data_IF_148988553147
#
_entry.id   IF_148988553147
#
_cell.length_a   1.000
_cell.length_b   1.000
_cell.length_c   1.000
_cell.angle_alpha   90.00
_cell.angle_beta   90.00
_cell.angle_gamma   90.00
#
_symmetry.space_group_name_H-M   'P 1'
#
loop_
_entity.id
_entity.type
_entity.pdbx_description
1 polymer ?
#
# COMPACT_ATOMS: atom_id res chain seq x y z
N UNK A 1 -34.42 19.36 -12.98
CA UNK A 1 -33.77 18.61 -11.64
C UNK A 1 -33.00 17.68 -11.86
N UNK A 2 -33.45 16.15 -12.80
CA UNK A 2 -32.53 15.56 -12.54
C UNK A 2 -31.37 15.49 -13.39
N UNK A 3 -30.46 16.69 -14.37
CA UNK A 3 -29.08 16.62 -14.57
C UNK A 3 -28.20 16.97 -13.50
N UNK A 4 -28.76 18.07 -12.62
CA UNK A 4 -28.02 18.64 -12.09
C UNK A 4 -27.69 17.51 -10.64
N UNK A 5 -28.13 16.03 -10.19
CA UNK A 5 -28.61 15.20 -9.57
C UNK A 5 -27.46 14.32 -10.20
N UNK A 6 -27.34 13.61 -11.25
CA UNK A 6 -26.52 12.68 -11.90
C UNK A 6 -24.89 13.24 -11.93
N UNK A 7 -24.80 14.92 -11.98
CA UNK A 7 -23.37 15.48 -11.73
C UNK A 7 -22.87 15.82 -10.50
N UNK A 8 -23.81 15.91 -9.35
CA UNK A 8 -23.31 15.75 -8.04
C UNK A 8 -22.92 14.38 -7.78
N UNK A 9 -23.24 13.16 -7.69
CA UNK A 9 -22.88 11.60 -7.68
C UNK A 9 -21.44 11.08 -8.04
N UNK A 10 -21.18 12.09 -9.28
CA UNK A 10 -20.29 11.55 -9.39
C UNK A 10 -18.16 12.17 -10.02
N UNK A 11 -17.93 12.24 -9.48
CA UNK A 11 -16.37 12.82 -8.91
C UNK A 11 -15.82 12.73 -10.61
N UNK A 12 -16.01 12.14 -10.85
CA UNK A 12 -15.37 12.21 -12.10
C UNK A 12 -15.73 13.03 -13.58
N UNK A 13 -17.47 13.48 -13.44
CA UNK A 13 -17.71 14.02 -14.00
C UNK A 13 -17.49 15.54 -13.80
N UNK A 14 -16.92 16.12 -12.69
CA UNK A 14 -16.54 17.28 -11.78
C UNK A 14 -15.29 17.56 -12.42
N UNK A 15 -14.62 16.42 -12.02
CA UNK A 15 -12.86 16.56 -12.57
C UNK A 15 -12.93 16.74 -13.93
N UNK A 16 -13.58 16.24 -14.83
CA UNK A 16 -13.52 16.45 -16.42
C UNK A 16 -14.14 17.71 -16.78
N UNK A 17 -15.45 18.31 -16.33
CA UNK A 17 -15.82 19.50 -16.24
C UNK A 17 -14.72 20.40 -15.57
N UNK A 18 -14.10 20.40 -14.50
CA UNK A 18 -13.15 21.36 -14.59
C UNK A 18 -12.00 21.17 -14.98
N UNK A 19 -10.97 20.27 -15.76
CA UNK A 19 -10.30 20.35 -16.91
C UNK A 19 -10.93 20.99 -18.27
N UNK A 20 -11.89 20.45 -18.54
CA UNK A 20 -12.41 20.93 -19.65
C UNK A 20 -12.65 22.43 -19.85
N UNK A 21 -13.46 22.76 -18.45
CA UNK A 21 -13.17 23.94 -18.29
C UNK A 21 -12.41 25.20 -18.02
N UNK A 22 -11.20 24.63 -17.16
CA UNK A 22 -9.87 25.40 -17.44
C UNK A 22 -8.92 25.41 -18.39
N UNK A 23 -8.99 24.68 -19.57
CA UNK A 23 -8.51 24.41 -20.35
C UNK A 23 -9.37 25.39 -21.88
N UNK A 24 -11.02 25.42 -21.58
CA UNK A 24 -11.84 26.49 -22.52
C UNK A 24 -11.47 28.08 -22.14
N UNK A 25 -11.09 28.19 -21.03
CA UNK A 25 -11.25 29.55 -20.08
C UNK A 25 -9.74 30.10 -20.25
N UNK A 26 -8.87 29.16 -20.70
CA UNK A 26 -7.51 29.39 -20.73
C UNK A 26 -7.61 29.86 -22.57
N UNK A 27 -8.10 29.33 -22.96
CA UNK A 27 -7.67 29.28 -24.83
C UNK A 27 -8.33 30.80 -24.99
N UNK A 28 -9.68 30.81 -24.30
CA UNK A 28 -10.45 32.38 -24.71
C UNK A 28 -9.89 33.11 -24.05
N UNK A 29 -9.04 33.33 -22.88
CA UNK A 29 -8.40 34.34 -22.54
C UNK A 29 -7.28 34.35 -23.13
N UNK A 30 -5.81 33.73 -23.73
CA UNK A 30 -5.12 33.75 -24.58
C UNK A 30 -5.19 34.40 -26.08
N UNK A 31 -7.02 33.94 -26.39
CA UNK A 31 -7.15 34.63 -27.39
C UNK A 31 -7.96 35.77 -27.63
N UNK A 32 -7.77 36.46 -26.76
CA UNK A 32 -8.44 37.74 -25.87
C UNK A 32 -7.45 38.63 -25.73
N UNK A 33 -6.40 37.95 -25.34
CA UNK A 33 -4.91 38.54 -25.10
C UNK A 33 -4.02 39.40 -26.56
N UNK A 34 -4.20 37.62 -27.36
CA UNK A 34 -3.93 37.96 -28.67
C UNK A 34 -4.37 39.18 -29.78
N UNK A 35 -5.51 38.74 -29.26
CA UNK A 35 -6.63 39.79 -29.98
C UNK A 35 -6.25 41.20 -29.46
N UNK A 36 -6.28 42.00 -28.80
CA UNK A 36 -5.59 43.15 -28.37
C UNK A 36 -4.33 43.56 -28.33
N UNK A 37 -3.10 42.17 -28.65
CA UNK A 37 -1.54 42.78 -28.64
C UNK A 37 -1.79 42.75 -30.64
N UNK A 38 -2.84 42.51 -31.39
CA UNK A 38 -2.93 42.30 -32.19
C UNK A 38 -3.44 44.02 -32.93
N UNK A 39 -4.79 44.44 -32.51
CA UNK A 39 -5.17 46.20 -32.22
C UNK A 39 -4.25 46.78 -32.23
N UNK A 40 -3.27 46.55 -31.02
CA UNK A 40 -2.22 47.11 -30.93
C UNK A 40 -1.11 47.78 -31.59
N UNK A 41 -1.19 46.73 -32.69
CA UNK A 41 0.05 46.59 -33.55
C UNK A 41 -0.47 47.02 -34.80
N UNK A 42 -1.64 46.76 -35.06
CA UNK A 42 -2.92 47.29 -36.45
C UNK A 42 -2.27 49.04 -35.82
N UNK A 43 -2.40 50.01 -35.57
CA UNK A 43 -1.82 51.05 -34.92
C UNK A 43 -0.56 51.98 -36.61
N UNK A 44 -1.05 52.32 -37.85
CA UNK A 44 -0.76 52.41 -38.45
C UNK A 44 0.74 53.60 -38.39
N UNK A 45 1.75 52.56 -38.22
CA UNK A 45 3.12 53.63 -38.65
C UNK A 45 2.99 54.61 -39.42
N UNK A 46 2.56 55.84 -38.74
CA UNK A 46 3.30 57.12 -39.75
C UNK A 46 4.36 56.82 -40.12
N UNK A 47 4.34 57.08 -41.47
CA UNK A 47 6.08 56.66 -42.54
C UNK A 47 6.52 57.98 -42.40
N UNK A 48 7.74 57.20 -41.68
CA UNK A 48 8.70 58.53 -42.01
C UNK A 48 8.84 59.47 -42.24
N UNK A 49 9.43 60.47 -41.72
CA UNK A 49 9.47 62.31 -42.63
C UNK A 49 10.09 61.85 -43.63
N UNK A 50 10.28 62.58 -44.94
CA UNK A 50 11.50 61.91 -45.89
C UNK A 50 11.99 63.86 -46.46
N UNK A 51 12.87 63.91 -46.81
CA UNK A 51 13.55 65.04 -47.09
C UNK A 51 13.30 64.92 -48.87
N UNK A 52 12.64 65.73 -49.45
CA UNK A 52 11.73 66.06 -50.86
C UNK A 52 12.84 67.40 -51.18
N UNK A 53 13.58 67.47 -52.50
CA UNK A 53 14.11 68.23 -52.81
C UNK A 53 14.01 68.46 -54.11
N UNK A 54 13.31 70.07 -54.27
CA UNK A 54 12.45 70.23 -55.88
C UNK A 54 13.19 70.69 -56.32
N UNK A 55 13.90 70.89 -58.25
CA UNK A 55 14.93 71.39 -58.72
C UNK A 55 14.13 71.80 -59.73
N UNK A 56 14.66 72.96 -60.19
CA UNK A 56 14.31 73.21 -61.43
C UNK A 56 15.32 72.38 -62.74
N UNK A 57 14.93 73.09 -64.27
CA UNK A 57 15.45 72.17 -65.60
C UNK A 57 17.00 72.55 -65.69
N UNK A 58 17.51 73.84 -64.52
CA UNK A 58 18.69 73.88 -64.36
C UNK A 58 19.54 73.60 -63.32
N UNK A 59 18.98 72.93 -62.95
CA UNK A 59 19.26 71.93 -61.97
C UNK A 59 19.79 73.08 -59.95
N UNK A 60 18.87 74.23 -60.26
CA UNK A 60 18.62 74.81 -59.14
C UNK A 60 17.50 74.24 -58.12
N UNK A 61 17.97 74.04 -56.54
CA UNK A 61 17.23 73.83 -55.55
C UNK A 61 15.83 74.80 -55.08
N UNK A 62 14.42 74.74 -55.80
CA UNK A 62 13.15 75.48 -55.96
C UNK A 62 12.70 75.28 -54.17
N UNK A 63 12.74 74.17 -53.83
CA UNK A 63 12.23 73.79 -52.42
C UNK A 63 12.94 72.55 -51.36
N UNK A 64 13.68 72.64 -50.88
CA UNK A 64 13.78 71.27 -49.70
C UNK A 64 13.66 71.39 -48.26
N UNK A 65 13.13 70.29 -48.41
CA UNK A 65 12.44 70.27 -46.68
C UNK A 65 11.82 68.88 -46.67
N UNK A 66 11.09 68.79 -45.09
CA UNK A 66 10.74 67.43 -44.75
C UNK A 66 9.17 67.49 -45.09
N UNK A 67 9.00 66.01 -45.89
CA UNK A 67 7.52 65.99 -46.42
C UNK A 67 7.17 64.79 -44.95
N UNK A 68 6.20 65.26 -44.75
CA UNK A 68 5.40 64.92 -44.09
C UNK A 68 3.69 64.06 -44.95
N UNK A 69 3.60 62.91 -44.96
CA UNK A 69 2.21 62.48 -45.30
C UNK A 69 0.81 63.33 -44.92
N UNK A 70 0.40 63.97 -45.25
CA UNK A 70 -1.20 64.34 -45.47
C UNK A 70 -1.76 63.47 -45.15
N UNK A 71 -2.86 62.59 -44.17
CA UNK A 71 -4.57 62.08 -44.46
C UNK A 71 -5.19 63.03 -45.25
N UNK A 72 -5.68 62.67 -46.13
CA UNK A 72 -6.62 62.86 -47.54
C UNK A 72 -7.70 61.76 -47.52
N UNK A 73 -8.49 62.49 -48.16
CA UNK A 73 -9.62 61.62 -48.91
C UNK A 73 -9.36 60.34 -49.41
N UNK A 74 -9.81 59.13 -49.38
CA UNK A 74 -9.69 58.26 -50.75
C UNK A 74 -10.08 58.21 -51.69
N UNK A 75 -9.03 58.63 -52.70
CA UNK A 75 -8.94 58.90 -54.15
C UNK A 75 -8.48 59.82 -54.49
N UNK A 76 -8.42 60.93 -53.57
CA UNK A 76 -7.65 62.15 -54.33
C UNK A 76 -5.86 62.54 -54.28
N UNK A 77 -5.35 61.26 -54.03
CA UNK A 77 -3.95 60.98 -54.69
C UNK A 77 -3.05 61.34 -53.30
N UNK A 78 -2.08 61.52 -53.35
CA UNK A 78 -1.10 61.20 -52.56
C UNK A 78 -0.39 62.93 -51.78
N UNK A 79 -0.96 63.51 -50.70
CA UNK A 79 -0.89 64.83 -50.55
C UNK A 79 0.52 64.67 -49.47
N UNK A 80 1.85 65.64 -49.96
CA UNK A 80 2.84 65.87 -48.39
C UNK A 80 2.84 67.35 -48.59
N UNK A 81 3.13 67.18 -46.74
CA UNK A 81 3.19 68.93 -46.82
C UNK A 81 4.68 68.86 -46.20
N UNK A 82 5.56 69.35 -47.14
CA UNK A 82 7.04 70.00 -46.94
C UNK A 82 7.20 70.99 -46.21
N UNK A 83 7.71 71.19 -45.14
CA UNK A 83 8.25 72.07 -44.67
C UNK A 83 9.84 72.71 -44.72
N UNK A 84 10.27 73.62 -45.75
CA UNK A 84 11.34 74.06 -46.02
C UNK A 84 11.64 74.85 -44.69
N UNK A 85 13.30 75.24 -45.20
CA UNK A 85 13.95 75.80 -44.37
C UNK A 85 13.66 77.52 -43.74
N UNK A 86 12.81 77.61 -44.97
CA UNK A 86 12.48 78.99 -44.96
C UNK A 86 11.27 79.07 -43.89
N UNK A 87 10.61 78.39 -43.39
CA UNK A 87 9.31 78.45 -42.27
C UNK A 87 8.09 78.52 -43.31
N UNK A 88 8.23 78.12 -44.73
CA UNK A 88 7.12 78.36 -45.17
C UNK A 88 6.47 76.79 -45.19
N UNK A 89 5.33 76.66 -45.15
CA UNK A 89 4.57 74.52 -45.44
C UNK A 89 4.38 74.92 -47.04
N UNK A 90 4.65 74.38 -47.82
CA UNK A 90 4.45 73.50 -49.22
C UNK A 90 3.73 72.50 -49.38
N UNK A 91 2.66 72.78 -50.14
CA UNK A 91 1.44 71.07 -50.26
C UNK A 91 1.59 70.68 -51.68
N UNK A 92 1.84 69.69 -51.52
CA UNK A 92 2.62 68.60 -53.18
C UNK A 92 1.69 67.26 -53.20
N UNK A 93 0.79 67.74 -54.12
CA UNK A 93 -0.61 66.82 -54.45
C UNK A 93 0.16 65.48 -55.59
N UNK A 94 -0.04 64.54 -55.04
CA UNK A 94 0.42 63.69 -56.34
C UNK A 94 -0.96 63.56 -56.93
N UNK A 95 -1.53 63.47 -58.36
CA UNK A 95 -2.62 62.91 -58.93
C UNK A 95 -2.48 61.34 -58.36
N UNK A 96 -3.89 60.39 -58.27
CA UNK A 96 -3.81 59.33 -58.12
C UNK A 96 -3.11 58.95 -59.66
N UNK A 97 -2.59 57.54 -59.68
CA UNK A 97 -2.19 56.82 -60.72
C UNK A 97 -3.12 56.28 -61.29
N UNK A 98 -3.60 56.82 -62.58
CA UNK A 98 -4.33 56.23 -63.50
C UNK A 98 -4.12 55.19 -63.99
N UNK A 99 -4.34 53.66 -63.78
CA UNK A 99 -3.70 52.46 -63.83
C UNK A 99 -4.33 52.34 -65.56
N UNK A 100 -3.24 52.73 -66.74
CA UNK A 100 -3.40 52.50 -67.51
C UNK A 100 -2.09 51.23 -67.80
N UNK A 101 -2.84 49.81 -67.82
CA UNK A 101 -2.84 48.49 -68.25
C UNK A 101 -3.46 47.44 -66.66
N UNK A 102 -4.47 47.13 -67.25
CA UNK A 102 -4.56 45.71 -67.04
C UNK A 102 -4.03 44.71 -66.72
N UNK A 103 -3.06 44.78 -66.14
CA UNK A 103 -1.98 43.81 -65.30
C UNK A 103 -2.71 42.91 -64.12
N UNK A 104 -3.05 41.98 -63.92
CA UNK A 104 -3.66 41.39 -62.63
C UNK A 104 -2.40 41.01 -62.11
N UNK A 105 -2.01 42.26 -61.29
CA UNK A 105 -1.00 41.73 -60.38
C UNK A 105 -1.61 40.80 -59.71
N UNK A 106 -0.55 39.51 -59.02
CA UNK A 106 -0.83 38.11 -58.56
C UNK A 106 -1.36 38.99 -57.12
N UNK A 107 -2.45 39.41 -57.18
CA UNK A 107 -3.19 38.89 -55.93
C UNK A 107 -2.98 37.55 -55.12
N UNK A 108 -1.64 37.34 -55.11
CA UNK A 108 -1.40 36.14 -54.11
C UNK A 108 -1.80 36.64 -52.68
N UNK A 109 -2.76 37.11 -52.51
CA UNK A 109 -3.63 36.70 -51.22
C UNK A 109 -4.69 35.46 -51.71
N UNK A 110 -3.47 34.20 -51.36
CA UNK A 110 -3.98 33.02 -51.93
C UNK A 110 -5.55 33.26 -50.24
N UNK A 111 -6.53 32.62 -51.94
CA UNK A 111 -7.57 32.18 -50.75
C UNK A 111 -7.25 31.88 -49.28
N UNK A 112 -7.10 32.07 -48.02
CA UNK A 112 -6.41 31.54 -46.84
C UNK A 112 -8.70 31.15 -46.42
N UNK A 113 -8.52 29.77 -46.69
CA UNK A 113 -9.61 28.96 -46.15
C UNK A 113 -10.34 29.88 -45.23
N UNK A 114 -11.38 30.35 -45.41
CA UNK A 114 -12.07 30.79 -44.65
C UNK A 114 -12.14 31.06 -43.12
N UNK A 115 -11.71 29.58 -43.06
CA UNK A 115 -11.59 28.86 -41.69
C UNK A 115 -10.24 29.30 -40.52
N UNK A 116 -9.52 30.05 -41.70
CA UNK A 116 -8.34 30.66 -41.01
C UNK A 116 -8.05 32.25 -40.49
N UNK A 117 -9.48 32.72 -40.88
CA UNK A 117 -9.49 33.97 -40.73
C UNK A 117 -9.82 34.28 -39.11
N UNK A 118 -9.37 35.44 -39.00
CA UNK A 118 -10.24 35.41 -37.08
C UNK A 118 -11.53 36.08 -37.50
N UNK A 119 -12.87 35.85 -36.25
CA UNK A 119 -12.23 34.44 -35.33
C UNK A 119 -12.23 33.30 -35.64
N UNK A 120 -13.14 32.59 -36.58
CA UNK A 120 -13.46 31.49 -37.11
C UNK A 120 -12.17 30.71 -37.03
N UNK A 121 -10.74 30.77 -37.18
CA UNK A 121 -9.91 30.11 -36.86
C UNK A 121 -9.32 29.67 -35.68
N UNK A 122 -9.95 30.86 -34.88
CA UNK A 122 -9.36 30.32 -33.01
C UNK A 122 -10.82 29.42 -32.82
N UNK A 123 -11.63 29.86 -32.78
CA UNK A 123 -13.06 28.80 -32.47
C UNK A 123 -12.99 27.06 -33.13
N UNK A 124 -12.11 26.93 -34.38
CA UNK A 124 -11.93 25.65 -35.02
C UNK A 124 -10.91 25.31 -34.39
N UNK A 125 -9.26 26.15 -33.81
CA UNK A 125 -8.45 25.87 -32.62
C UNK A 125 -9.21 25.43 -30.77
N UNK A 126 -10.02 26.32 -30.92
CA UNK A 126 -10.75 25.67 -29.40
C UNK A 126 -11.75 24.44 -29.66
N UNK A 127 -12.02 24.41 -30.79
CA UNK A 127 -12.97 23.44 -30.61
C UNK A 127 -12.20 22.19 -30.86
N UNK A 128 -10.54 21.48 -31.64
CA UNK A 128 -10.21 20.63 -31.45
C UNK A 128 -9.58 20.31 -30.55
N UNK A 129 -9.00 21.55 -29.68
CA UNK A 129 -8.44 21.20 -28.14
C UNK A 129 -9.08 20.71 -27.53
N UNK A 130 -10.66 21.54 -27.63
CA UNK A 130 -11.56 20.69 -26.30
C UNK A 130 -12.09 18.89 -26.72
N UNK A 131 -12.38 18.92 -28.19
CA UNK A 131 -12.19 17.30 -28.59
C UNK A 131 -10.80 16.63 -28.00
N UNK A 132 -9.78 17.13 -28.45
CA UNK A 132 -8.31 16.08 -27.53
C UNK A 132 -8.15 15.93 -26.46
N UNK A 133 -8.97 16.91 -25.33
CA UNK A 133 -9.29 16.74 -24.02
C UNK A 133 -10.19 15.77 -23.90
N UNK A 134 -11.37 15.98 -24.54
CA UNK A 134 -12.92 15.26 -24.24
C UNK A 134 -12.10 13.15 -24.73
N UNK A 135 -11.24 13.34 -25.97
CA UNK A 135 -10.73 12.02 -26.06
C UNK A 135 -9.93 11.24 -25.46
N UNK A 136 -8.88 12.13 -24.62
CA UNK A 136 -7.32 12.11 -24.37
C UNK A 136 -7.72 11.45 -22.59
N UNK A 137 -8.30 12.48 -22.11
CA UNK A 137 -8.61 12.50 -20.68
C UNK A 137 -9.76 11.86 -20.03
N UNK A 138 -10.68 11.81 -20.69
CA UNK A 138 -11.49 11.68 -20.29
C UNK A 138 -11.90 9.92 -20.14
N UNK A 139 -11.36 8.77 -20.75
CA UNK A 139 -11.01 7.98 -20.86
C UNK A 139 -9.94 7.61 -19.44
N UNK A 140 -8.77 7.95 -19.09
CA UNK A 140 -8.07 7.98 -18.38
C UNK A 140 -8.52 8.02 -17.34
N UNK A 141 -9.21 9.26 -16.49
CA UNK A 141 -10.33 10.00 -15.74
C UNK A 141 -11.12 8.77 -15.15
N UNK A 142 -11.95 8.29 -15.97
CA UNK A 142 -12.92 7.32 -16.17
C UNK A 142 -12.21 5.77 -15.18
N UNK A 143 -11.51 5.58 -15.98
CA UNK A 143 -10.83 4.15 -15.58
C UNK A 143 -9.90 4.38 -14.31
N UNK A 144 -9.55 5.49 -13.96
CA UNK A 144 -8.60 5.17 -12.21
C UNK A 144 -9.85 5.32 -11.05
N UNK A 145 -10.87 6.57 -12.04
CA UNK A 145 -11.79 5.90 -11.17
C UNK A 145 -12.66 5.30 -10.74
N UNK A 146 -13.17 4.36 -11.68
CA UNK A 146 -13.41 2.53 -11.78
C UNK A 146 -12.79 2.09 -10.91
N UNK A 147 -11.43 1.97 -10.86
CA UNK A 147 -10.63 1.24 -10.12
C UNK A 147 -10.95 1.48 -8.36
N UNK A 148 -10.63 3.08 -8.24
CA UNK A 148 -10.89 3.57 -6.37
C UNK A 148 -12.46 2.98 -6.25
N UNK A 149 -13.27 3.43 -6.93
CA UNK A 149 -14.82 2.75 -6.89
C UNK A 149 -14.92 1.25 -6.63
N UNK A 150 -14.13 0.26 -7.17
CA UNK A 150 -13.73 -1.15 -6.74
C UNK A 150 -12.96 -1.55 -5.55
N UNK A 151 -12.33 -0.31 -5.68
CA UNK A 151 -11.08 -0.81 -4.34
C UNK A 151 -12.25 -0.98 -2.82
N UNK A 152 -12.91 0.47 -3.06
CA UNK A 152 -13.87 1.04 -2.31
C UNK A 152 -14.71 -0.06 -1.53
N UNK A 153 -15.34 -0.06 -2.69
CA UNK A 153 -16.71 -1.50 -2.51
C UNK A 153 -16.18 -2.80 -1.91
N UNK A 154 -14.93 -3.21 -2.40
CA UNK A 154 -14.20 -3.97 -1.63
C UNK A 154 -14.11 -4.35 -0.26
N UNK A 155 -13.48 -2.69 0.15
CA UNK A 155 -13.43 -2.50 1.10
C UNK A 155 -14.38 -2.81 2.73
N UNK A 156 -15.19 -2.04 1.80
CA UNK A 156 -16.83 -2.13 1.88
C UNK A 156 -17.07 -3.62 2.48
N UNK A 157 -16.78 -4.28 1.41
CA UNK A 157 -17.60 -5.90 1.73
C UNK A 157 -16.44 -6.65 2.82
N UNK A 158 -15.46 -6.43 2.55
CA UNK A 158 -14.25 -7.10 3.36
C UNK A 158 -14.74 -6.09 4.96
N UNK A 159 -14.95 -4.96 5.47
CA UNK A 159 -15.64 -4.49 6.62
C UNK A 159 -16.70 -5.50 7.29
N UNK A 160 -17.58 -5.89 6.09
CA UNK A 160 -18.93 -6.56 6.22
C UNK A 160 -18.80 -7.85 6.68
N UNK A 161 -17.49 -8.47 6.74
CA UNK A 161 -17.04 -9.79 7.08
C UNK A 161 -17.13 -10.76 5.70
N UNK A 162 -17.33 -10.58 4.69
CA UNK A 162 -16.42 -11.10 3.26
C UNK A 162 -15.04 -10.92 3.59
N UNK A 163 -14.37 -11.84 4.30
CA UNK A 163 -12.89 -11.42 4.67
C UNK A 163 -11.87 -12.38 3.08
N UNK A 164 -12.89 -12.56 2.38
CA UNK A 164 -12.73 -13.47 0.66
C UNK A 164 -12.46 -12.70 -0.27
N UNK A 165 -12.83 -11.65 -0.11
CA UNK A 165 -12.39 -10.09 -0.99
C UNK A 165 -11.07 -9.88 -1.19
N UNK A 166 -10.58 -9.83 -3.14
CA UNK A 166 -9.19 -9.46 -3.46
C UNK A 166 -9.73 -8.64 -3.99
N UNK A 167 -9.13 -7.89 -4.26
CA UNK A 167 -8.46 -6.48 -5.63
C UNK A 167 -7.81 -6.55 -6.19
N UNK A 168 -8.27 -6.29 -8.09
CA UNK A 168 -7.34 -6.31 -9.22
C UNK A 168 -6.02 -5.84 -9.16
N UNK A 169 -5.00 -6.04 -8.59
CA UNK A 169 -3.60 -5.59 -8.65
C UNK A 169 -3.15 -5.15 -9.83
N UNK A 170 -4.04 -4.98 -10.88
CA UNK A 170 -3.34 -4.74 -12.52
C UNK A 170 -3.11 -3.01 -12.28
N UNK A 171 -1.86 -3.04 -13.09
CA UNK A 171 -0.96 -1.75 -13.09
C UNK A 171 0.04 -1.45 -12.40
N UNK A 172 0.95 -0.20 -12.78
CA UNK A 172 2.01 -0.02 -11.93
C UNK A 172 1.93 0.75 -10.88
N UNK A 173 0.65 1.63 -11.10
CA UNK A 173 0.46 3.01 -10.47
C UNK A 173 0.20 2.96 -8.74
N UNK A 174 -0.02 3.68 -8.28
CA UNK A 174 -0.36 3.67 -6.48
C UNK A 174 -1.98 3.46 -6.20
N UNK A 175 -2.96 3.15 -7.76
CA UNK A 175 -3.88 2.66 -6.99
C UNK A 175 -3.46 0.98 -6.65
N UNK A 176 -2.79 0.77 -8.04
CA UNK A 176 -2.11 -0.88 -7.73
C UNK A 176 -1.39 -1.19 -6.61
N UNK A 177 -0.60 -0.43 -6.36
CA UNK A 177 -0.15 -0.64 -4.94
C UNK A 177 -0.61 -0.65 -3.67
N UNK A 178 -1.72 0.30 -3.41
CA UNK A 178 -2.82 0.58 -2.28
C UNK A 178 -3.69 -0.77 -2.46
N UNK A 179 -4.11 -1.68 -4.02
CA UNK A 179 -4.65 -3.02 -3.97
C UNK A 179 -3.86 -4.33 -3.04
N UNK A 180 -2.45 -4.01 -3.32
CA UNK A 180 -1.57 -5.24 -3.11
C UNK A 180 -1.12 -5.18 -1.23
N UNK A 181 -1.14 -4.03 -1.00
CA UNK A 181 -1.41 -3.58 0.08
C UNK A 181 -2.67 -3.81 1.04
N UNK A 182 -3.77 -3.62 0.23
CA UNK A 182 -5.42 -3.61 1.04
C UNK A 182 -5.06 -5.79 1.22
N UNK A 183 -4.91 -6.41 -0.30
CA UNK A 183 -5.11 -7.52 -0.20
C UNK A 183 -3.99 -8.51 0.54
N UNK A 184 -2.76 -7.96 0.63
CA UNK A 184 -1.94 -8.20 2.07
C UNK A 184 -2.16 -8.09 3.15
N UNK A 185 -3.23 -7.40 3.94
CA UNK A 185 -3.36 -7.29 5.25
C UNK A 185 -4.82 -7.77 4.72
N UNK A 186 -5.76 -7.99 4.05
CA UNK A 186 -6.67 -8.93 3.91
C UNK A 186 -6.20 -10.09 4.19
N UNK A 187 -5.57 -10.71 3.56
CA UNK A 187 -4.98 -12.18 3.66
C UNK A 187 -4.59 -12.23 4.76
N UNK A 188 -4.00 -11.21 5.69
CA UNK A 188 -3.59 -11.80 7.48
C UNK A 188 -4.69 -11.36 8.31
N UNK A 189 -5.68 -10.78 8.13
CA UNK A 189 -7.10 -10.71 8.78
C UNK A 189 -7.95 -12.11 8.57
N UNK A 190 -7.62 -12.72 7.14
CA UNK A 190 -8.12 -13.85 6.99
C UNK A 190 -7.93 -14.70 7.88
N UNK A 191 -6.00 -14.62 7.36
CA UNK A 191 -5.46 -16.34 8.23
C UNK A 191 -5.52 -15.84 9.58
N UNK A 192 -5.57 -14.59 10.56
CA UNK A 192 -5.81 -14.18 12.08
C UNK A 192 -7.33 -15.13 12.38
N UNK A 193 -8.62 -14.83 11.61
CA UNK A 193 -9.95 -15.03 11.98
C UNK A 193 -10.12 -16.89 11.99
N UNK A 194 -9.17 -17.14 10.44
CA UNK A 194 -9.93 -18.57 10.74
C UNK A 194 -8.64 -19.24 11.68
N UNK A 195 -7.47 -19.02 12.07
CA UNK A 195 -6.80 -19.42 13.17
C UNK A 195 -7.78 -19.84 14.64
N UNK A 196 -8.12 -18.35 14.90
CA UNK A 196 -8.90 -18.04 15.98
C UNK A 196 -10.44 -18.93 16.12
N UNK A 197 -11.08 -18.91 15.04
CA UNK A 197 -12.30 -19.92 14.71
C UNK A 197 -11.82 -21.45 15.05
N UNK A 198 -10.62 -22.24 14.35
CA UNK A 198 -10.04 -23.23 14.56
C UNK A 198 -9.75 -23.17 16.11
N UNK A 199 -8.98 -22.20 16.79
CA UNK A 199 -8.68 -22.32 18.21
C UNK A 199 -9.59 -22.67 18.82
N UNK A 200 -11.12 -21.97 18.39
CA UNK A 200 -11.74 -21.93 19.62
C UNK A 200 -12.81 -23.41 19.11
N UNK A 201 -12.66 -23.63 18.22
CA UNK A 201 -13.85 -24.83 17.69
C UNK A 201 -13.01 -26.05 18.46
N UNK A 202 -11.78 -26.45 18.47
CA UNK A 202 -10.92 -27.33 19.08
C UNK A 202 -10.68 -27.39 20.58
N UNK A 203 -10.66 -25.99 20.99
CA UNK A 203 -10.42 -25.80 22.54
C UNK A 203 -12.50 -26.10 22.91
N UNK A 204 -12.80 -25.58 22.41
CA UNK A 204 -14.46 -26.35 22.72
C UNK A 204 -14.67 -27.55 22.82
N UNK A 205 -13.64 -28.83 21.94
CA UNK A 205 -14.09 -30.34 21.62
C UNK A 205 -12.87 -30.56 23.02
N UNK A 206 -11.90 -30.12 23.45
CA UNK A 206 -11.47 -30.41 24.00
C UNK A 206 -11.46 -30.11 25.75
N UNK A 207 -12.39 -29.13 25.76
CA UNK A 207 -12.94 -29.33 27.15
C UNK A 207 -13.99 -29.96 27.22
N UNK A 208 -14.86 -30.33 26.68
CA UNK A 208 -15.88 -31.04 26.34
C UNK A 208 -15.78 -32.35 27.12
N UNK A 209 -14.40 -33.05 27.05
CA UNK A 209 -13.87 -34.44 27.30
C UNK A 209 -13.89 -34.47 28.61
N UNK A 210 -13.37 -34.05 29.16
CA UNK A 210 -12.72 -33.93 31.00
C UNK A 210 -13.93 -33.72 31.63
N UNK A 211 -14.66 -32.24 30.98
CA UNK A 211 -15.93 -32.35 31.77
C UNK A 211 -17.26 -33.62 31.67
N UNK A 212 -17.20 -33.85 30.35
CA UNK A 212 -18.18 -35.42 30.33
C UNK A 212 -17.68 -36.47 31.25
N UNK A 213 -15.95 -36.98 31.49
CA UNK A 213 -15.67 -37.69 32.70
C UNK A 213 -15.93 -36.60 33.99
N UNK A 214 -16.18 -35.58 34.57
CA UNK A 214 -16.15 -35.12 36.23
C UNK A 214 -17.75 -35.74 35.63
N UNK A 215 -19.03 -35.64 34.75
CA UNK A 215 -19.98 -35.26 34.77
C UNK A 215 -20.45 -36.72 35.50
N UNK A 216 -20.06 -37.83 34.06
CA UNK A 216 -20.20 -39.00 34.50
C UNK A 216 -19.98 -39.21 35.91
N UNK A 217 -18.98 -39.09 35.98
CA UNK A 217 -17.93 -39.59 37.66
C UNK A 217 -19.38 -39.22 38.99
N UNK A 218 -19.63 -37.96 38.69
CA UNK A 218 -20.59 -37.69 39.81
C UNK A 218 -22.19 -37.98 39.27
N UNK A 219 -22.21 -38.40 38.60
CA UNK A 219 -23.56 -39.17 38.30
C UNK A 219 -23.39 -41.04 38.77
N UNK A 220 -22.58 -41.35 38.34
CA UNK A 220 -22.05 -42.88 39.03
C UNK A 220 -22.28 -42.93 40.59
N UNK A 221 -21.92 -41.70 40.99
CA UNK A 221 -21.67 -41.76 42.78
C UNK A 221 -23.12 -42.09 43.62
N UNK A 222 -24.50 -42.08 42.98
CA UNK A 222 -25.39 -42.25 42.94
C UNK A 222 -26.02 -41.58 44.58
N UNK A 223 -25.62 -40.82 45.02
CA UNK A 223 -25.49 -40.28 46.69
C UNK A 223 -24.63 -40.96 47.87
N UNK A 224 -23.88 -42.31 47.29
CA UNK A 224 -22.49 -42.34 47.90
C UNK A 224 -21.56 -41.82 48.20
N UNK A 225 -20.79 -41.72 49.78
CA UNK A 225 -18.80 -41.04 49.23
C UNK A 225 -18.47 -41.23 48.13
N UNK A 226 -18.23 -40.10 47.90
CA UNK A 226 -16.59 -40.47 46.92
C UNK A 226 -15.46 -41.07 47.14
N UNK A 227 -15.14 -42.26 46.75
CA UNK A 227 -13.77 -42.79 47.51
C UNK A 227 -12.45 -42.16 46.79
N UNK A 228 -11.45 -42.62 47.28
CA UNK A 228 -10.08 -41.19 47.30
C UNK A 228 -9.88 -41.71 45.95
N UNK A 229 -9.53 -42.41 45.48
CA UNK A 229 -9.41 -42.71 43.73
C UNK A 229 -10.16 -41.77 42.85
N UNK A 230 -11.49 -42.14 43.05
CA UNK A 230 -12.53 -41.07 42.45
C UNK A 230 -12.43 -39.43 43.08
N UNK A 231 -12.33 -39.30 43.84
CA UNK A 231 -11.69 -37.59 44.20
C UNK A 231 -10.35 -37.37 43.63
N UNK A 232 -9.32 -38.21 43.40
CA UNK A 232 -8.68 -38.04 42.54
C UNK A 232 -8.03 -37.52 41.54
N UNK A 233 -9.38 -38.60 40.62
CA UNK A 233 -9.28 -38.44 39.24
C UNK A 233 -10.24 -37.37 38.71
N UNK A 234 -11.19 -36.67 39.65
CA UNK A 234 -12.16 -35.25 39.40
C UNK A 234 -10.82 -34.15 39.93
N UNK A 235 -10.07 -34.12 40.87
CA UNK A 235 -9.32 -33.48 40.90
C UNK A 235 -7.85 -33.09 39.94
N UNK A 236 -7.58 -34.44 39.17
CA UNK A 236 -6.86 -34.65 38.22
C UNK A 236 -7.71 -33.96 36.80
N UNK A 237 -9.04 -33.97 36.44
CA UNK A 237 -9.75 -33.33 35.18
C UNK A 237 -9.74 -31.94 35.60
N UNK A 238 -10.05 -31.50 36.80
CA UNK A 238 -10.05 -30.66 36.86
C UNK A 238 -8.51 -29.32 36.61
N UNK A 239 -8.02 -30.00 36.89
CA UNK A 239 -6.40 -29.21 37.26
C UNK A 239 -6.11 -29.25 35.38
N UNK A 240 -6.35 -30.32 34.90
CA UNK A 240 -6.06 -30.78 33.01
C UNK A 240 -7.29 -29.59 32.43
N UNK A 241 -8.11 -29.03 32.95
CA UNK A 241 -9.40 -28.13 32.68
C UNK A 241 -8.65 -26.78 33.12
N UNK A 242 -7.90 -26.28 34.06
CA UNK A 242 -7.40 -25.21 34.37
C UNK A 242 -6.56 -24.87 33.96
N UNK A 243 -5.35 -25.74 33.09
CA UNK A 243 -4.14 -25.63 32.51
C UNK A 243 -4.38 -25.57 31.14
N UNK A 244 -5.42 -25.84 30.46
CA UNK A 244 -6.03 -25.68 29.27
C UNK A 244 -6.79 -24.80 29.11
N UNK A 245 -7.34 -23.92 30.24
CA UNK A 245 -7.75 -22.64 29.55
C UNK A 245 -6.61 -21.50 29.92
N UNK A 246 -5.69 -21.76 30.41
CA UNK A 246 -4.49 -21.17 30.89
C UNK A 246 -3.44 -21.31 29.55
N UNK A 247 -3.58 -22.59 29.21
CA UNK A 247 -2.97 -22.44 27.61
C UNK A 247 -3.47 -21.57 26.28
N UNK A 248 -5.20 -21.82 26.18
CA UNK A 248 -5.87 -20.98 25.18
C UNK A 248 -6.01 -19.11 25.26
N UNK A 249 -5.80 -19.26 26.34
CA UNK A 249 -5.67 -17.87 27.16
C UNK A 249 -4.47 -17.14 26.59
N UNK A 250 -3.38 -18.08 27.03
CA UNK A 250 -1.62 -17.78 26.55
C UNK A 250 -1.32 -17.27 24.93
N UNK A 251 -2.09 -18.53 24.07
CA UNK A 251 -2.23 -18.73 22.96
C UNK A 251 -2.73 -17.34 22.03
N UNK A 252 -3.90 -17.07 22.55
CA UNK A 252 -4.82 -15.46 21.99
C UNK A 252 -3.80 -14.68 22.67
N UNK A 253 -3.12 -14.47 23.43
CA UNK A 253 -2.72 -12.95 23.87
C UNK A 253 -1.38 -13.07 23.12
N UNK A 254 -0.40 -13.98 22.87
CA UNK A 254 0.53 -13.68 22.38
C UNK A 254 0.16 -13.41 20.37
N UNK A 255 -0.72 -14.21 20.15
CA UNK A 255 -1.16 -14.41 18.50
C UNK A 255 -1.58 -12.74 18.07
N UNK A 256 -2.31 -12.01 19.56
CA UNK A 256 -2.67 -10.32 19.48
C UNK A 256 -1.68 -9.74 19.58
N UNK A 257 -0.36 -9.78 20.11
CA UNK A 257 0.71 -9.11 20.42
C UNK A 257 0.29 -8.63 21.61
N UNK A 258 0.13 -9.12 22.24
CA UNK A 258 -0.41 -7.85 23.26
C UNK A 258 0.61 -7.31 24.29
N UNK A 259 1.04 -5.81 24.68
CA UNK A 259 1.77 -5.69 25.41
C UNK A 259 2.14 -6.27 26.86
N UNK A 260 1.25 -6.59 27.39
CA UNK A 260 0.98 -7.19 28.77
C UNK A 260 0.97 -8.83 29.19
N UNK A 261 2.33 -8.97 28.41
CA UNK A 261 2.42 -10.78 28.76
C UNK A 261 3.65 -10.92 29.46
N UNK A 262 4.27 -9.80 30.20
CA UNK A 262 5.35 -9.71 31.04
C UNK A 262 6.67 -8.68 30.51
N UNK A 263 7.26 -8.32 31.38
CA UNK A 263 7.97 -6.83 31.35
C UNK A 263 9.60 -8.26 30.41
N UNK A 264 10.31 -7.11 29.61
CA UNK A 264 11.59 -8.16 28.75
C UNK A 264 12.92 -7.46 29.41
N UNK A 265 13.25 -8.67 29.90
CA UNK A 265 14.47 -8.70 31.23
C UNK A 265 15.37 -9.47 30.30
N UNK A 266 16.84 -9.01 31.37
CA UNK A 266 18.06 -9.89 30.85
C UNK A 266 17.60 -11.15 31.82
N UNK A 267 17.30 -12.53 30.89
CA UNK A 267 16.89 -13.90 31.63
C UNK A 267 18.59 -14.70 31.24
N UNK A 268 18.92 -15.44 32.24
CA UNK A 268 19.79 -16.50 32.63
C UNK A 268 19.26 -17.28 32.43
N UNK A 269 19.76 -18.32 30.92
CA UNK A 269 19.06 -19.40 30.07
C UNK A 269 19.77 -20.14 31.02
N UNK A 270 20.41 -20.03 31.64
CA UNK A 270 21.50 -21.57 31.89
C UNK A 270 20.78 -21.88 33.37
N UNK A 271 20.62 -20.68 34.36
CA UNK A 271 19.75 -20.69 35.47
C UNK A 271 18.17 -21.49 35.50
N UNK A 272 17.59 -20.78 34.53
CA UNK A 272 16.22 -21.40 33.90
C UNK A 272 16.18 -22.99 33.60
N UNK A 273 16.67 -22.98 32.43
CA UNK A 273 16.90 -24.27 32.79
C UNK A 273 17.67 -25.46 33.26
N UNK A 274 19.01 -24.96 34.53
CA UNK A 274 18.67 -25.70 35.15
C UNK A 274 17.28 -26.19 36.24
N UNK A 275 17.01 -25.36 36.48
CA UNK A 275 15.36 -25.35 37.49
C UNK A 275 14.51 -26.07 36.69
N UNK A 276 14.22 -25.80 35.55
CA UNK A 276 13.24 -27.00 34.66
C UNK A 276 13.46 -28.54 34.01
N UNK A 277 14.74 -28.48 34.15
CA UNK A 277 15.41 -29.87 33.68
C UNK A 277 14.78 -30.56 35.02
N UNK A 278 15.45 -30.15 36.84
CA UNK A 278 15.79 -30.95 37.47
C UNK A 278 14.25 -31.24 37.75
N UNK A 279 12.82 -30.64 37.58
CA UNK A 279 11.84 -30.97 38.02
C UNK A 279 11.26 -32.33 36.83
N UNK A 280 11.60 -32.53 36.05
CA UNK A 280 11.88 -33.77 34.66
C UNK A 280 12.40 -34.34 35.06
N UNK A 281 13.96 -34.78 35.77
CA UNK A 281 14.89 -35.24 36.15
C UNK A 281 16.05 -35.39 34.37
N UNK A 282 16.25 -34.15 33.42
CA UNK A 282 16.59 -34.24 32.33
C UNK A 282 18.12 -33.95 32.49
N UNK A 283 18.93 -34.47 31.87
CA UNK A 283 20.55 -33.97 31.73
C UNK A 283 20.43 -32.68 31.32
N UNK A 284 21.23 -31.54 31.84
CA UNK A 284 21.64 -29.96 31.03
C UNK A 284 23.20 -30.39 30.62
N UNK A 285 23.65 -29.99 29.22
CA UNK A 285 24.74 -29.94 28.82
C UNK A 285 24.77 -28.20 28.75
N UNK A 286 26.18 -27.97 29.00
CA UNK A 286 26.29 -26.09 29.24
C UNK A 286 27.55 -25.90 28.72
N UNK A 287 28.31 -27.56 28.20
CA UNK A 287 29.57 -27.05 28.01
C UNK A 287 30.39 -26.60 26.95
N UNK A 288 29.50 -25.94 25.99
CA UNK A 288 29.50 -24.86 25.24
C UNK A 288 28.92 -23.33 25.27
N UNK A 289 28.77 -23.31 26.45
CA UNK A 289 28.55 -21.23 26.62
C UNK A 289 28.69 -21.81 28.53
N UNK A 290 30.58 -21.90 28.44
CA UNK A 290 30.92 -21.87 30.34
C UNK A 290 31.06 -19.92 30.86
N UNK A 291 30.59 -19.46 29.95
CA UNK A 291 31.02 -18.18 30.79
C UNK A 291 29.18 -17.04 30.82
N UNK A 292 28.23 -18.23 30.49
CA UNK A 292 27.38 -17.97 30.70
C UNK A 292 25.98 -17.56 29.41
N UNK A 293 24.51 -17.93 29.62
CA UNK A 293 23.85 -18.05 28.29
C UNK A 293 23.10 -16.48 28.63
N UNK A 294 22.85 -15.27 28.49
CA UNK A 294 21.74 -14.54 28.90
C UNK A 294 21.14 -14.10 27.47
N UNK A 295 19.53 -13.58 27.53
CA UNK A 295 18.76 -13.38 26.83
C UNK A 295 17.76 -12.30 27.20
N UNK A 296 17.75 -11.05 26.01
CA UNK A 296 16.42 -10.35 26.60
C UNK A 296 15.00 -10.84 26.37
N UNK A 297 14.20 -11.38 27.60
CA UNK A 297 13.04 -11.71 26.89
C UNK A 297 11.99 -11.58 28.12
N UNK A 298 11.25 -12.19 28.52
CA UNK A 298 9.94 -12.16 28.99
C UNK A 298 10.27 -13.84 30.23
N UNK A 299 10.47 -13.68 30.85
CA UNK A 299 11.23 -15.15 32.08
C UNK A 299 10.17 -16.13 31.90
N UNK A 300 9.11 -15.38 32.31
CA UNK A 300 7.44 -16.56 32.20
C UNK A 300 7.28 -17.08 30.75
N UNK A 301 7.61 -16.31 30.06
CA UNK A 301 7.29 -17.24 28.78
C UNK A 301 8.30 -18.13 28.05
N UNK A 302 9.91 -17.61 28.24
CA UNK A 302 10.95 -18.86 28.24
C UNK A 302 10.58 -19.87 28.91
N UNK A 303 10.76 -19.80 30.20
CA UNK A 303 10.26 -20.60 30.96
C UNK A 303 9.03 -21.84 30.61
N UNK A 304 8.15 -21.42 30.13
CA UNK A 304 6.83 -21.55 29.51
C UNK A 304 6.83 -22.50 28.28
N UNK A 305 8.15 -22.09 27.51
CA UNK A 305 8.53 -22.85 26.39
C UNK A 305 9.25 -24.36 26.49
N UNK A 306 10.32 -23.55 27.46
CA UNK A 306 11.06 -24.76 28.00
C UNK A 306 10.62 -25.83 28.62
N UNK A 307 9.81 -26.00 29.48
CA UNK A 307 8.61 -26.57 30.17
C UNK A 307 7.94 -27.16 29.10
N UNK A 308 7.03 -26.63 28.44
CA UNK A 308 6.95 -27.77 27.32
C UNK A 308 7.15 -28.36 26.20
N UNK A 309 8.83 -28.02 26.12
CA UNK A 309 9.56 -29.14 25.50
C UNK A 309 9.91 -30.17 25.78
N UNK A 310 10.06 -30.22 27.46
CA UNK A 310 10.60 -31.05 28.32
C UNK A 310 9.14 -31.78 28.56
N UNK A 311 7.92 -31.75 29.30
CA UNK A 311 6.86 -32.27 29.31
C UNK A 311 6.79 -32.94 27.88
N UNK A 312 6.85 -32.84 26.64
CA UNK A 312 6.76 -33.20 25.80
C UNK A 312 7.50 -34.44 25.38
N UNK A 313 8.73 -33.81 25.63
CA UNK A 313 9.71 -34.61 25.90
C UNK A 313 9.78 -36.49 26.75
N UNK A 314 9.29 -35.69 27.85
CA UNK A 314 8.52 -36.82 28.87
C UNK A 314 7.45 -37.62 28.74
N UNK A 315 6.38 -36.89 27.50
CA UNK A 315 5.85 -37.57 27.34
C UNK A 315 5.87 -38.90 26.24
N UNK A 316 6.64 -38.72 25.42
CA UNK A 316 7.11 -39.43 24.15
C UNK A 316 8.27 -40.22 24.17
N UNK A 317 9.13 -39.54 25.20
CA UNK A 317 10.66 -40.56 25.20
C UNK A 317 10.26 -41.45 26.19
N UNK A 318 11.14 -42.56 26.01
CA UNK A 318 11.34 -43.85 27.13
C UNK A 318 12.53 -43.90 27.81
N UNK A 319 13.48 -43.07 27.02
CA UNK A 319 14.92 -42.91 27.73
C UNK A 319 15.15 -40.98 28.14
N UNK A 320 16.67 -41.20 28.60
CA UNK A 320 16.99 -39.91 29.16
C UNK A 320 16.21 -38.82 28.01
N UNK A 321 16.43 -37.23 28.90
CA UNK A 321 16.03 -36.08 28.16
C UNK A 321 17.79 -35.56 28.32
N UNK A 322 17.79 -35.02 27.01
CA UNK A 322 19.12 -33.70 27.22
C UNK A 322 18.42 -32.59 27.11
N UNK A 323 18.84 -30.94 27.31
CA UNK A 323 18.92 -30.26 27.24
C UNK A 323 20.50 -29.87 26.80
N UNK A 324 20.87 -29.43 25.75
CA UNK A 324 21.69 -28.06 25.13
C UNK A 324 21.72 -27.00 25.52
N UNK A 325 22.55 -26.05 25.74
CA UNK A 325 22.35 -24.54 25.61
C UNK A 325 24.13 -24.37 24.74
N UNK A 326 23.93 -23.50 23.64
CA UNK A 326 24.88 -23.35 23.22
C UNK A 326 24.84 -21.94 22.08
N UNK A 327 25.66 -21.37 21.79
CA UNK A 327 25.88 -19.94 21.03
C UNK A 327 25.74 -20.12 19.38
N UNK A 328 24.59 -20.25 18.90
CA UNK A 328 24.93 -19.87 17.64
C UNK A 328 24.57 -18.97 16.64
N UNK A 329 25.59 -18.56 15.63
CA UNK A 329 25.75 -17.20 15.24
C UNK A 329 25.05 -15.91 15.37
N UNK A 330 25.89 -15.71 16.86
CA UNK A 330 25.35 -14.91 18.22
C UNK A 330 24.18 -14.93 18.66
N UNK A 331 22.82 -16.00 18.23
CA UNK A 331 21.99 -16.15 19.22
C UNK A 331 22.11 -17.13 20.12
N UNK A 332 21.57 -17.06 20.71
CA UNK A 332 21.06 -18.30 21.89
C UNK A 332 20.47 -19.38 21.40
N UNK A 333 20.73 -20.58 21.25
CA UNK A 333 20.30 -21.81 20.88
C UNK A 333 19.86 -22.68 22.30
N UNK A 334 19.26 -23.28 22.16
CA UNK A 334 18.37 -24.39 23.23
C UNK A 334 17.82 -25.37 23.01
N UNK A 335 18.28 -26.67 22.38
CA UNK A 335 17.75 -27.44 22.03
C UNK A 335 17.79 -29.23 22.98
N UNK A 336 16.45 -29.45 22.81
CA UNK A 336 15.67 -30.36 24.11
C UNK A 336 15.68 -32.08 22.72
N UNK A 337 16.44 -32.56 23.65
CA UNK A 337 17.02 -34.06 22.25
C UNK A 337 15.88 -35.16 23.75
N UNK A 338 15.14 -35.89 22.78
CA UNK A 338 14.31 -37.09 23.53
C UNK A 338 14.76 -38.60 22.74
N UNK A 339 14.61 -39.54 23.27
CA UNK A 339 14.93 -40.96 22.85
C UNK A 339 13.62 -41.46 22.47
N UNK A 340 12.37 -40.80 21.74
CA UNK A 340 11.24 -41.22 21.32
C UNK A 340 11.00 -41.91 20.10
N UNK A 341 9.86 -42.17 19.58
CA UNK A 341 10.00 -42.50 18.25
C UNK A 341 10.15 -41.26 17.13
N UNK A 342 10.89 -40.01 17.52
CA UNK A 342 11.37 -38.80 16.36
C UNK A 342 9.97 -38.81 15.46
N UNK A 343 9.91 -37.47 14.84
CA UNK A 343 8.55 -36.83 14.06
C UNK A 343 9.14 -36.77 12.71
N UNK A 344 8.40 -38.07 11.83
CA UNK A 344 8.74 -37.81 10.38
C UNK A 344 8.67 -36.50 9.63
N UNK A 345 10.05 -36.34 8.62
CA UNK A 345 10.03 -34.73 8.47
C UNK A 345 8.76 -34.56 7.61
N UNK A 346 7.69 -34.92 6.74
CA UNK A 346 6.53 -33.94 6.32
C UNK A 346 6.16 -33.63 7.43
N UNK A 347 6.15 -34.01 8.88
CA UNK A 347 5.08 -33.31 9.78
C UNK A 347 5.54 -32.23 10.57
N UNK A 348 6.79 -32.31 10.57
CA UNK A 348 7.57 -31.53 11.62
C UNK A 348 7.44 -30.01 11.77
N UNK A 349 7.24 -29.57 10.33
CA UNK A 349 5.86 -28.10 10.54
C UNK A 349 5.02 -28.15 10.61
N UNK A 350 3.55 -29.58 11.11
CA UNK A 350 2.68 -29.57 11.33
C UNK A 350 2.36 -29.70 12.93
N UNK A 351 3.68 -30.31 13.59
CA UNK A 351 3.48 -30.14 14.72
C UNK A 351 3.21 -28.94 15.69
N UNK A 352 4.01 -28.18 14.89
CA UNK A 352 3.56 -26.75 15.85
C UNK A 352 2.01 -26.24 15.37
N UNK A 353 1.32 -26.50 14.46
CA UNK A 353 -0.02 -26.41 14.72
C UNK A 353 -0.65 -26.29 15.84
N UNK A 354 -1.74 -25.57 16.18
CA UNK A 354 -2.33 -25.48 17.68
C UNK A 354 -3.79 -26.79 17.01
N UNK A 355 -3.45 -27.92 18.25
CA UNK A 355 -4.46 -29.26 18.81
C UNK A 355 -3.63 -30.29 17.64
N UNK A 356 -2.71 -29.99 16.73
CA UNK A 356 -2.26 -30.75 16.18
C UNK A 356 -1.74 -32.08 16.60
N UNK A 357 -1.84 -33.07 16.47
CA UNK A 357 -1.37 -34.43 17.28
C UNK A 357 -1.38 -35.72 16.06
N UNK A 358 0.22 -36.28 15.90
CA UNK A 358 0.60 -37.14 14.90
C UNK A 358 -0.34 -38.68 14.97
N UNK A 359 -0.73 -38.85 14.06
CA UNK A 359 -1.23 -40.08 13.67
C UNK A 359 -0.77 -40.92 14.36
N UNK A 360 -1.69 -41.80 15.46
CA UNK A 360 -1.61 -42.91 16.52
C UNK A 360 -1.02 -42.58 17.61
N UNK A 361 -0.87 -41.32 18.16
CA UNK A 361 -0.62 -40.95 19.27
C UNK A 361 -1.87 -41.16 20.26
N UNK A 362 -1.52 -41.73 21.33
CA UNK A 362 -2.61 -42.33 22.26
C UNK A 362 -3.43 -41.03 23.04
N UNK A 363 -4.75 -41.23 22.35
CA UNK A 363 -5.46 -40.39 23.74
C UNK A 363 -4.97 -40.81 24.98
N UNK A 364 -4.97 -41.52 25.82
CA UNK A 364 -4.23 -42.05 26.71
C UNK A 364 -3.24 -41.29 27.27
N UNK A 365 -2.32 -40.76 26.75
CA UNK A 365 -1.02 -40.44 26.44
C UNK A 365 -1.19 -38.39 27.31
N UNK A 366 -2.30 -38.38 27.17
CA UNK A 366 -2.72 -37.07 27.28
C UNK A 366 -2.30 -35.93 26.65
N UNK A 367 -2.48 -34.53 26.42
CA UNK A 367 -2.20 -33.11 26.16
C UNK A 367 -2.85 -32.65 25.21
N UNK A 368 -3.15 -31.45 24.55
CA UNK A 368 -4.26 -31.04 23.85
C UNK A 368 -3.56 -30.92 22.78
N UNK A 369 -2.36 -30.76 22.31
CA UNK A 369 -1.59 -30.40 20.98
C UNK A 369 -1.26 -28.85 20.76
N UNK A 370 -1.65 -28.04 22.38
CA UNK A 370 -1.44 -26.89 22.33
C UNK A 370 0.22 -26.61 22.67
N UNK A 371 1.19 -27.44 23.57
CA UNK A 371 2.25 -26.70 24.16
C UNK A 371 3.70 -26.57 23.00
N UNK A 372 3.29 -27.28 21.82
CA UNK A 372 4.48 -26.85 20.58
C UNK A 372 4.11 -25.68 19.90
N UNK A 373 2.40 -25.25 19.74
CA UNK A 373 1.84 -24.08 19.51
C UNK A 373 2.53 -22.86 20.07
N UNK A 374 2.59 -23.17 21.68
CA UNK A 374 2.65 -22.12 22.30
C UNK A 374 4.20 -21.97 22.34
N UNK A 375 5.45 -22.84 22.42
CA UNK A 375 6.53 -22.86 21.83
C UNK A 375 7.18 -21.86 21.02
N UNK A 376 6.29 -21.99 19.50
CA UNK A 376 6.59 -21.60 18.36
C UNK A 376 6.55 -19.61 18.44
N UNK A 377 4.80 -19.44 18.95
CA UNK A 377 4.75 -18.06 19.52
C UNK A 377 5.52 -17.58 20.53
N UNK A 378 5.62 -17.87 21.24
CA UNK A 378 6.93 -17.51 21.84
C UNK A 378 8.40 -17.21 21.56
N UNK A 379 8.75 -18.33 20.77
CA UNK A 379 9.74 -17.83 20.12
C UNK A 379 9.86 -17.05 18.71
N UNK A 380 8.57 -16.83 18.29
CA UNK A 380 8.33 -15.38 17.07
C UNK A 380 8.24 -14.24 18.17
N UNK A 381 7.49 -14.07 19.40
CA UNK A 381 7.83 -13.04 20.14
C UNK A 381 9.03 -12.15 20.69
N UNK A 382 10.05 -13.19 20.73
CA UNK A 382 11.61 -12.96 20.85
C UNK A 382 12.29 -12.73 19.58
N UNK A 383 11.72 -12.82 18.46
CA UNK A 383 12.42 -12.66 17.06
C UNK A 383 13.17 -13.90 17.04
N UNK A 384 12.82 -14.76 17.63
CA UNK A 384 13.43 -16.56 17.29
C UNK A 384 12.82 -17.28 16.51
N UNK A 385 12.87 -18.57 16.30
CA UNK A 385 12.27 -19.48 15.98
C UNK A 385 12.47 -20.81 17.00
N UNK A 386 11.83 -22.12 16.17
CA UNK A 386 11.54 -23.24 16.86
C UNK A 386 11.76 -24.03 15.69
N UNK A 387 12.35 -25.36 15.27
CA UNK A 387 12.34 -26.28 14.60
C UNK A 387 12.04 -27.75 15.39
N UNK A 388 11.87 -28.87 14.70
CA UNK A 388 12.26 -30.13 15.17
C UNK A 388 13.55 -30.56 14.08
N UNK A 389 13.91 -31.60 14.74
CA UNK A 389 14.69 -32.07 13.32
C UNK A 389 15.39 -33.57 13.85
N UNK A 390 16.20 -34.62 13.24
CA UNK A 390 16.86 -35.47 13.88
C UNK A 390 17.49 -35.26 14.78
N UNK A 391 17.57 -36.27 15.54
CA UNK A 391 19.05 -36.32 16.56
C UNK A 391 20.12 -36.49 15.78
N UNK A 392 21.18 -35.55 16.20
CA UNK A 392 22.20 -35.09 15.61
C UNK A 392 23.59 -36.39 15.84
N UNK A 393 23.23 -37.53 16.25
CA UNK A 393 24.16 -38.47 16.31
C UNK A 393 23.26 -39.86 15.92
N UNK A 394 22.24 -39.62 15.28
CA UNK A 394 21.34 -41.09 14.48
C UNK A 394 20.90 -41.72 14.96
N UNK A 395 21.12 -41.98 16.50
CA UNK A 395 20.30 -42.31 17.49
C UNK A 395 18.98 -42.93 17.61
N UNK A 396 18.18 -41.89 17.02
CA UNK A 396 16.59 -42.44 17.21
C UNK A 396 16.36 -40.61 17.86
N UNK A 397 14.64 -40.77 17.70
CA UNK A 397 13.91 -39.64 18.86
C UNK A 397 14.28 -38.33 18.07
N UNK A 398 13.63 -37.24 18.70
CA UNK A 398 13.56 -35.90 18.17
C UNK A 398 14.72 -34.50 18.84
N UNK A 399 15.10 -33.46 17.91
CA UNK A 399 15.46 -32.30 18.81
C UNK A 399 15.01 -31.31 18.53
N UNK A 400 14.38 -30.87 19.29
CA UNK A 400 13.73 -29.42 19.49
C UNK A 400 14.48 -28.49 19.46
N UNK A 401 14.91 -27.63 18.97
CA UNK A 401 15.70 -26.47 18.14
C UNK A 401 14.91 -25.44 18.43
N UNK A 402 15.05 -24.32 19.59
CA UNK A 402 14.83 -23.44 20.00
C UNK A 402 15.73 -22.01 19.89
N UNK A 403 15.75 -21.22 18.66
CA UNK A 403 16.77 -20.04 18.57
C UNK A 403 16.00 -18.61 19.12
N UNK A 404 16.72 -17.81 19.91
CA UNK A 404 16.11 -16.87 21.02
C UNK A 404 16.90 -15.34 20.41
#
# INVERSE_FOLDING_TARGET
>A
MAVFDLFSRRLYLRLWLAVVGGVAVLTLAVGWAWRIAAEQNAQPMAPPAREVVLRDSNGNTLIAGLATRVPGPPGEGLELAIDSADGTTYSLQLAPRTDRGNHPGPNRRADAAFWTRPPFGFLWMLGLVGLAVVVGVFPIIRRLLQRLETLQRSVQRFGEGDLSVRVSEQGQDEVADLARQFNAAAARIEALVKTHKSLLANASHELRSPLTRIRMGLELMGGNQPSPAFREEILRNIAELDQLVDEILLASRLDAREADVGTVELVDLIGLAAEECARVDAELDVTAVPEGLEVRGVAKLLRRALRNLLENARRYSQGDITVVLQRHDGQAQLSVLDRGPGVPPALRERIFEPFYRLPGASERAGGVGLGLALVRSIAQRHNGSVRCEDQPDGSGGACFVLRL
#
